data_IF_418017334415
#
_entry.id   IF_418017334415
#
_cell.length_a   1.000
_cell.length_b   1.000
_cell.length_c   1.000
_cell.angle_alpha   90.00
_cell.angle_beta   90.00
_cell.angle_gamma   90.00
#
_symmetry.space_group_name_H-M   'P 1'
#
loop_
_entity.id
_entity.type
_entity.pdbx_description
1 polymer ?
#
# COMPACT_ATOMS: atom_id res chain seq x y z
N UNK A 1 -16.02 18.75 5.68
CA UNK A 1 -14.64 17.88 4.51
C UNK A 1 -13.67 19.06 5.02
N UNK A 2 -13.86 20.56 5.47
CA UNK A 2 -13.23 22.04 5.64
C UNK A 2 -11.80 21.37 6.51
N UNK A 3 -11.78 20.69 7.49
CA UNK A 3 -11.38 19.85 8.83
C UNK A 3 -10.51 18.42 8.08
N UNK A 4 -10.72 18.21 6.82
CA UNK A 4 -9.76 16.86 6.38
C UNK A 4 -8.99 17.19 5.50
N UNK A 5 -9.15 18.61 4.12
CA UNK A 5 -8.43 18.86 3.53
C UNK A 5 -7.17 19.51 3.90
N UNK A 6 -6.83 19.49 5.17
CA UNK A 6 -5.62 20.11 5.55
C UNK A 6 -4.64 19.43 6.13
N UNK A 7 -5.10 17.96 6.43
CA UNK A 7 -4.76 16.67 6.80
C UNK A 7 -4.29 15.82 5.52
N UNK A 8 -4.91 15.90 4.27
CA UNK A 8 -4.14 15.20 3.17
C UNK A 8 -4.02 16.26 2.76
N UNK A 9 -3.99 17.35 2.03
CA UNK A 9 -3.37 18.65 1.02
C UNK A 9 -2.05 18.89 1.02
N UNK A 10 -1.29 18.95 1.86
CA UNK A 10 -0.30 19.10 1.99
C UNK A 10 1.13 18.00 1.54
N UNK A 11 0.23 16.53 1.94
CA UNK A 11 1.22 15.95 1.67
C UNK A 11 1.09 15.46 -0.01
N UNK A 12 -0.54 16.11 -0.88
CA UNK A 12 -0.28 15.25 -2.01
C UNK A 12 0.56 16.34 -2.81
N UNK A 13 0.21 17.46 -2.39
CA UNK A 13 0.66 18.85 -2.90
C UNK A 13 2.48 18.62 -2.59
N UNK A 14 3.14 18.29 -1.71
CA UNK A 14 4.37 17.77 -1.73
C UNK A 14 5.11 16.76 -2.90
N UNK A 15 4.10 15.76 -2.79
CA UNK A 15 4.05 14.77 -4.03
C UNK A 15 4.29 15.63 -5.55
N UNK A 16 3.56 16.40 -5.45
CA UNK A 16 2.69 17.35 -6.50
C UNK A 16 4.34 18.10 -7.44
N UNK A 17 4.21 18.67 -6.39
CA UNK A 17 5.69 19.33 -6.75
C UNK A 17 6.78 18.92 -7.41
N UNK A 18 7.06 17.40 -6.22
CA UNK A 18 8.70 16.49 -6.32
C UNK A 18 8.10 16.71 -7.43
N UNK A 19 6.97 15.90 -8.22
CA UNK A 19 6.78 15.43 -9.89
C UNK A 19 7.12 16.39 -10.64
N UNK A 20 6.45 17.40 -10.26
CA UNK A 20 6.73 18.80 -11.78
C UNK A 20 8.13 18.84 -11.47
N UNK A 21 8.80 19.38 -10.38
CA UNK A 21 10.23 19.22 -10.23
C UNK A 21 11.23 18.85 -11.22
N UNK A 22 11.23 16.98 -11.17
CA UNK A 22 11.70 16.54 -12.07
C UNK A 22 11.30 16.44 -13.37
N UNK A 23 9.64 16.85 -13.68
CA UNK A 23 9.43 17.10 -15.10
C UNK A 23 9.80 18.00 -15.26
N UNK A 24 10.49 19.06 -15.09
CA UNK A 24 10.45 20.81 -15.65
C UNK A 24 12.10 20.41 -15.45
N UNK A 25 13.08 19.59 -15.31
CA UNK A 25 14.05 19.12 -15.47
C UNK A 25 14.95 19.83 -14.40
N UNK A 26 14.22 20.00 -13.11
CA UNK A 26 15.22 20.47 -12.15
C UNK A 26 15.85 19.71 -11.23
N UNK A 27 15.47 18.20 -11.57
CA UNK A 27 16.28 17.21 -10.88
C UNK A 27 16.41 16.09 -11.66
N UNK A 28 17.08 15.38 -11.60
CA UNK A 28 18.08 14.48 -12.87
C UNK A 28 17.65 12.73 -12.37
N UNK A 29 17.50 11.98 -12.77
CA UNK A 29 17.62 10.06 -12.60
C UNK A 29 18.43 10.29 -11.70
N UNK A 30 20.13 11.08 -11.54
CA UNK A 30 21.03 10.66 -10.22
C UNK A 30 20.22 11.16 -9.49
N UNK A 31 19.88 12.25 -9.34
CA UNK A 31 19.55 12.96 -7.98
C UNK A 31 18.28 12.44 -7.36
N UNK A 32 16.82 11.83 -8.39
CA UNK A 32 16.32 11.21 -7.30
C UNK A 32 16.80 9.88 -7.06
N UNK A 33 17.86 9.36 -7.80
CA UNK A 33 18.14 8.27 -6.88
C UNK A 33 18.70 8.50 -5.76
N UNK A 34 20.02 9.33 -5.65
CA UNK A 34 20.16 9.41 -4.72
C UNK A 34 19.49 9.86 -3.31
N UNK A 35 19.03 10.92 -3.54
CA UNK A 35 17.30 10.97 -2.41
C UNK A 35 17.02 9.72 -2.16
N UNK A 36 16.52 9.00 -2.96
CA UNK A 36 15.90 7.76 -2.47
C UNK A 36 16.80 6.93 -1.97
N UNK A 37 18.10 6.80 -1.93
CA UNK A 37 19.01 6.17 -1.66
C UNK A 37 19.19 6.87 0.08
N UNK A 38 18.88 7.95 0.30
CA UNK A 38 19.25 8.66 1.21
C UNK A 38 17.98 8.22 2.51
N UNK A 39 16.34 8.15 2.01
CA UNK A 39 15.26 8.09 2.33
C UNK A 39 15.57 6.38 2.84
N UNK A 40 15.55 5.46 1.91
CA UNK A 40 15.90 3.99 1.91
C UNK A 40 16.82 4.05 3.23
N UNK A 41 18.26 4.44 3.02
CA UNK A 41 18.96 3.64 4.14
C UNK A 41 19.46 4.72 5.25
N UNK A 42 18.71 5.81 5.50
CA UNK A 42 19.14 6.83 7.06
C UNK A 42 17.79 6.99 7.37
N UNK A 43 16.79 7.49 6.71
CA UNK A 43 15.23 8.25 7.11
C UNK A 43 14.62 7.34 7.57
N UNK A 44 14.25 6.00 6.98
CA UNK A 44 13.44 4.84 7.42
C UNK A 44 13.75 4.21 8.15
N UNK A 45 15.30 3.96 8.57
CA UNK A 45 15.63 2.86 10.01
C UNK A 45 15.49 4.16 11.11
N UNK A 46 15.55 5.09 10.94
CA UNK A 46 15.44 6.48 11.50
C UNK A 46 14.31 6.68 12.09
N UNK A 47 13.27 6.55 11.22
CA UNK A 47 11.81 7.11 11.45
C UNK A 47 11.18 5.76 12.16
N UNK A 48 11.61 4.01 11.45
CA UNK A 48 11.30 2.98 12.56
C UNK A 48 11.98 2.79 14.00
N UNK A 49 13.28 2.93 13.93
CA UNK A 49 13.93 3.34 15.29
C UNK A 49 13.37 4.40 16.10
N UNK A 50 12.82 5.32 15.91
CA UNK A 50 12.25 6.18 16.74
C UNK A 50 10.70 5.75 17.41
N UNK A 51 9.81 5.49 16.39
CA UNK A 51 8.77 4.59 16.18
C UNK A 51 9.23 3.27 17.33
N UNK A 52 9.60 2.55 17.55
CA UNK A 52 9.58 1.58 18.33
C UNK A 52 10.69 2.24 19.48
N UNK A 53 11.55 3.46 19.69
CA UNK A 53 12.23 3.41 20.37
C UNK A 53 11.14 4.45 21.77
N UNK A 54 10.22 4.94 21.09
CA UNK A 54 9.30 5.78 21.86
C UNK A 54 7.90 5.00 22.19
N UNK A 55 7.41 4.02 22.09
CA UNK A 55 6.36 3.05 22.74
C UNK A 55 7.14 1.57 23.06
N UNK A 56 6.24 1.07 24.08
CA UNK A 56 6.39 0.08 24.39
C UNK A 56 6.19 -1.28 23.81
N UNK A 57 7.17 -2.14 23.78
CA UNK A 57 7.39 -3.65 23.37
C UNK A 57 5.98 -4.24 24.02
N UNK A 58 5.34 -4.06 24.57
CA UNK A 58 3.68 -4.56 25.02
C UNK A 58 2.97 -4.25 24.40
N UNK A 59 2.54 -2.53 24.17
CA UNK A 59 1.36 -2.24 23.19
C UNK A 59 1.40 -2.52 21.88
N UNK A 60 3.40 -2.76 21.20
CA UNK A 60 3.99 -3.17 19.75
C UNK A 60 3.55 -5.06 19.33
N UNK A 61 3.01 -6.18 20.57
CA UNK A 61 2.81 -7.47 20.48
C UNK A 61 1.33 -7.47 20.44
N UNK A 62 0.00 -6.34 19.86
CA UNK A 62 -1.35 -6.14 19.72
C UNK A 62 -2.09 -7.34 18.74
N UNK A 63 -1.68 -8.70 19.45
CA UNK A 63 -1.65 -9.84 18.21
C UNK A 63 -3.59 -9.42 17.71
N UNK A 64 -4.44 -9.34 18.10
CA UNK A 64 -5.55 -8.81 17.34
C UNK A 64 -5.39 -7.92 16.67
N UNK A 65 -4.57 -6.46 16.52
CA UNK A 65 -3.81 -5.75 15.56
C UNK A 65 -3.46 -6.71 14.20
N UNK A 66 -2.29 -7.59 14.78
CA UNK A 66 -1.62 -8.01 13.77
C UNK A 66 -2.33 -8.69 13.24
N UNK A 67 -3.22 -9.85 13.55
CA UNK A 67 -3.85 -11.11 12.86
C UNK A 67 -4.63 -10.05 11.48
N UNK A 68 -5.58 -9.14 11.89
CA UNK A 68 -6.68 -8.65 11.68
C UNK A 68 -6.14 -7.92 10.23
N UNK A 69 -5.20 -7.12 10.70
CA UNK A 69 -4.03 -6.63 9.18
C UNK A 69 -3.79 -7.43 8.68
N UNK A 70 -3.39 -8.29 9.22
CA UNK A 70 -2.81 -9.60 8.64
C UNK A 70 -3.44 -10.83 7.64
N UNK A 71 -4.93 -10.53 8.17
CA UNK A 71 -5.69 -11.78 7.18
C UNK A 71 -6.56 -10.47 6.38
N UNK A 72 -6.78 -8.88 6.83
CA UNK A 72 -6.82 -8.20 5.44
C UNK A 72 -5.98 -8.04 4.56
N UNK A 73 -5.05 -7.98 4.86
CA UNK A 73 -4.09 -7.90 3.50
C UNK A 73 -3.98 -9.60 2.76
N UNK A 74 -3.48 -10.30 3.56
CA UNK A 74 -3.51 -11.76 2.44
C UNK A 74 -4.68 -12.02 2.12
N UNK A 75 -5.92 -11.91 2.51
CA UNK A 75 -6.80 -12.05 1.88
C UNK A 75 -6.97 -11.45 0.69
N UNK A 76 -6.52 -9.99 0.81
CA UNK A 76 -6.12 -9.37 -0.68
C UNK A 76 -5.66 -9.78 -1.48
N UNK A 77 -4.43 -10.38 -0.85
CA UNK A 77 -2.91 -10.98 -1.64
C UNK A 77 -3.64 -11.96 -2.54
N UNK A 78 -4.21 -12.96 -1.83
CA UNK A 78 -4.74 -13.97 -2.50
C UNK A 78 -5.82 -14.02 -3.18
N UNK A 79 -7.02 -12.95 -2.62
CA UNK A 79 -8.37 -13.39 -3.84
C UNK A 79 -7.37 -12.31 -4.98
N UNK A 80 -6.57 -11.48 -5.00
CA UNK A 80 -6.14 -10.83 -6.25
C UNK A 80 -5.45 -11.85 -6.79
N UNK A 81 -4.46 -12.26 -6.90
CA UNK A 81 -3.83 -13.83 -6.92
C UNK A 81 -5.02 -14.79 -7.56
N UNK A 82 -5.46 -15.17 -7.03
CA UNK A 82 -6.63 -16.19 -7.02
C UNK A 82 -7.42 -15.27 -8.62
N UNK A 83 -8.06 -14.57 -8.69
CA UNK A 83 -8.62 -13.72 -9.81
C UNK A 83 -7.60 -13.50 -10.78
N UNK A 84 -6.67 -13.02 -10.90
CA UNK A 84 -5.33 -13.17 -11.99
C UNK A 84 -5.22 -14.37 -12.42
N UNK A 85 -5.57 -15.70 -11.86
CA UNK A 85 -5.11 -16.91 -11.95
C UNK A 85 -5.81 -17.61 -12.83
N UNK A 86 -7.29 -17.63 -12.26
CA UNK A 86 -8.20 -18.58 -12.63
C UNK A 86 -9.25 -17.91 -13.26
N UNK A 87 -9.75 -16.18 -13.07
CA UNK A 87 -10.54 -16.01 -13.98
C UNK A 87 -9.42 -15.46 -14.93
N UNK A 88 -8.55 -14.55 -15.05
CA UNK A 88 -8.18 -14.06 -16.31
C UNK A 88 -6.60 -14.80 -17.21
N UNK A 89 -6.64 -16.06 -16.47
CA UNK A 89 -5.30 -17.00 -16.93
C UNK A 89 -4.25 -16.84 -16.93
N UNK A 90 -3.54 -15.45 -16.11
CA UNK A 90 -2.17 -15.20 -16.21
C UNK A 90 -1.50 -16.32 -15.73
N UNK A 91 -0.52 -16.08 -16.03
CA UNK A 91 0.68 -16.58 -15.07
C UNK A 91 1.26 -16.77 -13.75
N UNK A 92 1.40 -17.91 -13.35
CA UNK A 92 1.43 -17.28 -11.04
C UNK A 92 2.19 -16.37 -11.07
N UNK A 93 3.02 -15.88 -11.46
CA UNK A 93 3.88 -15.24 -11.32
C UNK A 93 3.50 -13.19 -11.77
N UNK A 94 2.95 -13.63 -12.99
CA UNK A 94 2.22 -12.25 -13.22
C UNK A 94 0.78 -11.88 -12.17
N UNK A 95 -0.07 -13.16 -11.81
CA UNK A 95 -0.82 -13.08 -10.76
C UNK A 95 -0.73 -12.85 -9.33
N UNK A 96 0.42 -13.21 -8.88
CA UNK A 96 1.24 -12.95 -7.65
C UNK A 96 1.15 -11.22 -7.61
N UNK A 97 2.22 -10.37 -8.78
CA UNK A 97 2.16 -9.25 -8.54
C UNK A 97 0.99 -8.15 -8.91
N UNK A 98 -0.19 -9.00 -9.59
CA UNK A 98 -1.59 -8.10 -9.76
C UNK A 98 -1.85 -8.22 -7.97
N UNK A 99 -1.83 -9.52 -7.03
CA UNK A 99 -2.17 -9.71 -6.47
C UNK A 99 -1.49 -8.66 -4.66
N UNK A 100 -0.27 -8.60 -5.34
CA UNK A 100 0.31 -7.61 -4.47
C UNK A 100 0.02 -6.30 -4.62
N UNK A 101 0.14 -5.66 -5.62
CA UNK A 101 -0.87 -4.31 -6.05
C UNK A 101 -2.16 -4.12 -5.29
N UNK A 102 -2.86 -4.92 -5.20
CA UNK A 102 -3.99 -5.01 -4.46
C UNK A 102 -3.97 -4.93 -3.12
N UNK A 103 -3.23 -5.38 -2.46
CA UNK A 103 -2.75 -5.52 -0.96
C UNK A 103 -2.08 -4.82 -0.34
N UNK A 104 -0.52 -4.34 -1.11
CA UNK A 104 1.02 -3.95 0.05
C UNK A 104 0.30 -2.22 -0.65
N UNK A 105 0.16 -1.50 0.80
CA UNK A 105 0.19 -0.28 1.66
C UNK A 105 1.48 0.35 1.32
N UNK A 106 1.39 1.83 1.06
CA UNK A 106 2.28 2.70 0.79
C UNK A 106 2.25 3.18 2.38
N UNK A 107 2.17 2.60 3.68
CA UNK A 107 2.39 2.81 4.95
C UNK A 107 3.52 3.72 5.36
N UNK A 108 4.60 3.74 5.38
CA UNK A 108 5.65 4.58 5.51
C UNK A 108 5.60 6.05 4.85
N UNK A 109 5.61 6.19 3.45
CA UNK A 109 5.92 7.48 2.40
C UNK A 109 4.32 8.39 2.52
N UNK A 110 3.03 7.51 2.68
CA UNK A 110 2.26 8.09 2.42
C UNK A 110 0.71 8.16 3.65
N UNK A 111 0.76 6.65 3.99
CA UNK A 111 -0.05 6.51 5.27
C UNK A 111 0.17 7.15 6.47
N UNK A 112 2.05 7.11 6.96
CA UNK A 112 2.44 7.65 8.33
C UNK A 112 2.33 9.31 8.66
N UNK A 113 2.22 9.70 7.74
CA UNK A 113 2.23 11.24 7.41
C UNK A 113 0.54 11.96 7.95
N UNK A 114 -0.41 10.90 6.83
CA UNK A 114 -1.72 11.12 7.07
C UNK A 114 -2.14 10.43 8.57
N UNK A 115 -1.88 9.59 9.09
CA UNK A 115 -2.29 8.83 10.37
C UNK A 115 -1.55 9.80 11.61
N UNK A 116 -0.26 10.46 11.37
CA UNK A 116 0.48 11.13 12.13
C UNK A 116 -0.55 12.48 12.14
N UNK A 117 -0.96 13.05 11.86
CA UNK A 117 -1.51 14.27 11.31
C UNK A 117 -3.30 14.13 12.24
N UNK A 118 -3.84 12.93 11.92
CA UNK A 118 -5.13 12.21 12.81
C UNK A 118 -4.70 11.55 14.23
N UNK A 119 -3.59 10.88 14.25
CA UNK A 119 -3.45 10.25 15.89
C UNK A 119 -2.71 10.27 16.43
N UNK A 120 -1.53 11.89 15.82
CA UNK A 120 -0.33 12.25 16.87
C UNK A 120 0.28 11.21 17.02
N UNK A 121 1.24 11.20 18.52
CA UNK A 121 2.45 9.96 18.15
C UNK A 121 1.86 8.44 18.04
N UNK A 122 0.84 8.38 18.07
CA UNK A 122 0.12 6.69 18.15
C UNK A 122 0.40 6.29 16.69
N UNK A 123 0.40 7.37 15.57
CA UNK A 123 0.41 6.56 14.34
C UNK A 123 2.14 5.86 14.12
N UNK A 124 2.98 6.02 15.16
CA UNK A 124 4.00 5.52 14.97
C UNK A 124 3.66 3.82 15.59
N UNK A 125 2.87 4.07 16.47
CA UNK A 125 2.59 1.88 16.31
C UNK A 125 1.98 1.37 15.54
N UNK A 126 1.04 2.20 15.16
CA UNK A 126 -0.23 1.84 13.97
C UNK A 126 1.05 1.31 12.81
N UNK A 127 2.06 1.75 12.45
CA UNK A 127 3.11 2.38 11.39
C UNK A 127 4.12 0.29 11.72
N UNK A 128 4.76 0.44 12.93
CA UNK A 128 5.21 -0.65 13.36
C UNK A 128 4.23 -1.76 13.42
N UNK A 129 3.46 -1.78 13.89
CA UNK A 129 2.41 -2.62 13.57
C UNK A 129 2.56 -3.44 12.03
N UNK A 130 1.92 -2.34 11.20
CA UNK A 130 1.71 -2.19 9.94
C UNK A 130 2.70 -3.04 8.86
N UNK A 131 3.82 -2.84 9.38
CA UNK A 131 5.14 -2.65 8.84
C UNK A 131 5.55 -4.06 9.10
N UNK A 132 5.90 -4.91 10.09
CA UNK A 132 5.43 -5.67 10.86
C UNK A 132 4.34 -7.24 10.04
N UNK A 133 3.64 -6.58 9.41
CA UNK A 133 2.83 -7.93 8.82
C UNK A 133 3.02 -7.70 7.47
N UNK A 134 3.56 -6.39 6.81
CA UNK A 134 3.99 -6.17 5.47
C UNK A 134 5.02 -7.36 5.12
N UNK A 135 6.01 -6.59 5.62
CA UNK A 135 7.44 -7.33 5.49
C UNK A 135 7.55 -8.86 6.44
N UNK A 136 7.02 -9.13 6.98
CA UNK A 136 7.46 -10.49 7.72
C UNK A 136 6.20 -11.67 7.13
N UNK A 137 5.23 -10.82 6.83
CA UNK A 137 3.91 -12.21 6.14
C UNK A 137 3.70 -11.50 4.68
N UNK A 138 3.10 -10.25 4.36
CA UNK A 138 2.50 -10.30 3.17
C UNK A 138 3.76 -10.25 1.90
N UNK A 139 5.08 -9.71 2.03
CA UNK A 139 6.15 -9.97 1.18
C UNK A 139 6.69 -10.96 1.17
N UNK A 140 6.90 -11.65 1.86
CA UNK A 140 7.61 -13.42 2.10
C UNK A 140 6.52 -13.61 1.49
N UNK A 141 4.55 -14.20 1.69
CA UNK A 141 4.06 -14.90 0.53
C UNK A 141 3.95 -14.76 -0.54
N UNK A 142 3.76 -13.32 -1.16
CA UNK A 142 4.44 -12.62 -2.57
C UNK A 142 5.46 -13.18 -2.99
N UNK A 143 6.56 -13.30 -2.45
CA UNK A 143 8.00 -13.72 -2.98
C UNK A 143 7.73 -15.40 -3.51
N UNK A 144 7.39 -15.92 -2.54
CA UNK A 144 6.80 -18.04 -2.52
C UNK A 144 6.00 -17.97 -3.61
N UNK A 145 4.82 -16.91 -3.61
CA UNK A 145 3.39 -16.89 -5.06
C UNK A 145 5.07 -16.45 -6.28
N UNK A 146 5.57 -15.89 -6.49
CA UNK A 146 6.31 -14.99 -7.57
C UNK A 146 7.56 -16.33 -7.91
N UNK A 147 7.94 -16.68 -7.09
CA UNK A 147 9.16 -17.42 -7.45
C UNK A 147 8.60 -19.57 -7.05
N UNK A 148 7.41 -19.58 -7.04
CA UNK A 148 7.18 -20.92 -7.02
C UNK A 148 6.44 -21.57 -8.64
N UNK A 149 8.05 -21.96 -9.00
CA UNK A 149 7.67 -23.06 -10.21
C UNK A 149 6.57 -23.41 -10.46
N UNK A 150 5.68 -22.91 -11.02
CA UNK A 150 4.32 -24.18 -10.91
C UNK A 150 4.86 -24.76 -11.77
N UNK A 151 5.11 -26.36 -11.30
CA UNK A 151 5.46 -27.62 -12.52
C UNK A 151 4.63 -27.58 -13.86
N UNK A 152 4.96 -26.81 -15.09
CA UNK A 152 4.23 -26.75 -15.71
C UNK A 152 4.54 -25.62 -16.92
N UNK A 153 5.31 -25.76 -18.17
CA UNK A 153 5.61 -25.69 -18.83
C UNK A 153 4.48 -25.21 -19.85
N UNK A 154 4.86 -23.65 -18.98
CA UNK A 154 4.57 -22.64 -20.51
C UNK A 154 5.35 -21.18 -20.73
N UNK A 155 5.98 -21.87 -22.22
CA UNK A 155 6.06 -21.62 -23.19
C UNK A 155 7.01 -19.64 -22.65
N UNK A 156 8.14 -19.39 -22.52
CA UNK A 156 8.76 -17.64 -23.01
C UNK A 156 7.88 -16.80 -24.23
N UNK A 157 7.12 -17.91 -24.88
CA UNK A 157 6.51 -17.68 -25.90
C UNK A 157 5.39 -15.89 -26.01
N UNK A 158 5.38 -15.72 -24.85
CA UNK A 158 3.93 -14.56 -25.07
C UNK A 158 4.78 -13.15 -24.87
N UNK A 159 6.21 -12.99 -24.90
CA UNK A 159 6.90 -11.65 -24.26
C UNK A 159 7.22 -11.18 -25.87
N UNK A 160 6.52 -11.07 -26.74
CA UNK A 160 6.32 -10.69 -28.20
C UNK A 160 4.76 -10.64 -28.72
N UNK A 161 3.55 -11.06 -27.98
CA UNK A 161 2.67 -10.09 -28.29
C UNK A 161 1.81 -9.39 -27.77
N UNK A 162 2.10 -7.74 -28.61
CA UNK A 162 2.19 -6.29 -28.73
C UNK A 162 0.81 -5.99 -27.29
N UNK A 163 1.61 -5.00 -26.48
CA UNK A 163 1.01 -4.04 -26.00
C UNK A 163 0.02 -3.74 -26.58
N UNK A 164 -1.46 -4.39 -26.18
CA UNK A 164 -2.24 -3.53 -26.79
C UNK A 164 -2.48 -2.83 -25.30
N UNK A 165 -2.79 -1.37 -25.64
CA UNK A 165 -2.49 0.09 -24.87
C UNK A 165 -4.01 -0.57 -23.76
N UNK A 166 -5.31 -1.15 -24.70
CA UNK A 166 -6.62 -1.62 -24.15
C UNK A 166 -6.81 -2.23 -22.98
N UNK A 167 -5.55 -3.08 -22.60
CA UNK A 167 -5.29 -4.32 -21.83
C UNK A 167 -4.56 -3.61 -20.48
N UNK A 168 -3.87 -3.00 -20.85
CA UNK A 168 -2.66 -2.19 -19.85
C UNK A 168 -4.08 -1.20 -18.50
N UNK A 169 -4.99 -0.68 -19.34
CA UNK A 169 -5.53 0.57 -18.41
C UNK A 169 -6.81 -0.70 -18.15
N UNK A 170 -7.69 -1.56 -18.59
CA UNK A 170 -8.14 -2.85 -17.96
C UNK A 170 -7.57 -3.17 -16.67
N UNK A 171 -6.17 -3.34 -16.67
CA UNK A 171 -5.35 -4.15 -15.72
C UNK A 171 -5.05 -3.31 -14.78
N UNK A 172 -4.42 -1.99 -15.17
CA UNK A 172 -3.90 -0.48 -14.05
C UNK A 172 -5.63 -0.08 -13.53
N UNK A 173 -6.65 -0.03 -13.83
CA UNK A 173 -7.93 0.03 -13.11
C UNK A 173 -8.34 -1.17 -11.95
N UNK A 174 -7.81 -1.61 -12.47
CA UNK A 174 -8.68 -3.32 -11.79
C UNK A 174 -7.62 -3.33 -9.89
N UNK A 175 -6.42 -3.53 -10.16
CA UNK A 175 -5.06 -3.02 -9.31
C UNK A 175 -5.56 -2.07 -8.62
N UNK A 176 -6.03 -0.53 -8.76
CA UNK A 176 -5.98 0.71 -8.22
C UNK A 176 -7.31 0.82 -7.48
N UNK A 177 -8.42 -0.33 -8.16
CA UNK A 177 -9.59 0.00 -7.80
C UNK A 177 -9.78 -0.96 -6.93
N UNK A 178 -8.97 -2.40 -6.73
CA UNK A 178 -9.01 -3.08 -5.51
C UNK A 178 -8.06 -2.52 -4.48
N UNK A 179 -7.30 -1.99 -5.13
CA UNK A 179 -6.44 -1.32 -3.62
C UNK A 179 -6.78 0.06 -2.77
N UNK A 180 -7.76 0.62 -3.39
CA UNK A 180 -8.13 2.00 -3.32
C UNK A 180 -9.48 1.65 -2.12
N UNK A 181 -10.16 0.40 -2.55
CA UNK A 181 -11.60 0.22 -2.15
C UNK A 181 -11.51 -1.10 -1.85
N UNK A 182 -11.39 -2.09 -1.95
CA UNK A 182 -11.69 -3.44 -1.72
C UNK A 182 -10.33 -3.84 -0.51
N UNK A 183 -9.19 -3.46 -0.76
CA UNK A 183 -8.60 -3.36 0.62
C UNK A 183 -8.67 -2.65 2.02
N UNK A 184 -8.75 -1.71 1.75
CA UNK A 184 -9.19 -0.90 3.13
C UNK A 184 -10.74 -1.34 3.72
N UNK A 185 -11.87 -2.05 2.82
CA UNK A 185 -12.84 -2.84 3.36
C UNK A 185 -12.42 -3.95 3.86
N UNK A 186 -11.23 -5.08 2.90
CA UNK A 186 -10.87 -6.30 3.45
C UNK A 186 -10.32 -5.97 5.21
N UNK A 187 -9.65 -5.26 5.45
CA UNK A 187 -9.05 -4.47 7.06
C UNK A 187 -9.93 -4.08 7.73
N UNK A 188 -10.65 -3.65 7.48
CA UNK A 188 -12.12 -2.78 8.36
C UNK A 188 -12.79 -4.04 8.70
N UNK A 189 -13.50 -5.34 7.89
CA UNK A 189 -14.12 -6.35 7.68
C UNK A 189 -13.36 -7.55 8.87
N UNK A 190 -11.67 -7.05 8.48
CA UNK A 190 -11.07 -8.37 9.42
C UNK A 190 -10.66 -7.64 10.89
N UNK A 191 -11.04 -6.37 11.03
CA UNK A 191 -11.06 -5.57 12.64
C UNK A 191 -12.19 -5.82 13.08
N UNK A 192 -13.36 -6.13 12.63
CA UNK A 192 -14.59 -5.81 12.72
C UNK A 192 -14.84 -7.43 13.43
N UNK A 193 -13.86 -8.51 13.12
CA UNK A 193 -14.04 -10.07 13.15
C UNK A 193 -13.18 -9.89 14.95
N UNK A 194 -12.51 -9.33 14.50
CA UNK A 194 -11.17 -9.46 15.95
C UNK A 194 -11.27 -8.11 16.71
N UNK A 195 -12.12 -8.57 17.98
CA UNK A 195 -12.18 -8.01 19.18
C UNK A 195 -11.85 -8.67 20.72
N UNK A 196 -11.31 -7.42 20.98
CA UNK A 196 -11.21 -6.13 21.29
C UNK A 196 -9.75 -5.22 20.38
N UNK A 197 -9.91 -4.31 19.94
CA UNK A 197 -9.12 -3.80 19.34
C UNK A 197 -9.02 -2.22 19.37
N UNK A 198 -7.84 -1.71 20.17
CA UNK A 198 -7.81 0.22 20.12
C UNK A 198 -8.15 1.00 19.14
N UNK A 199 -9.50 1.45 19.65
CA UNK A 199 -10.16 2.35 18.33
C UNK A 199 -9.01 2.94 17.64
N UNK A 200 -7.95 4.10 18.23
CA UNK A 200 -7.02 4.28 17.46
C UNK A 200 -6.08 3.85 16.93
N UNK A 201 -5.70 2.15 17.06
CA UNK A 201 -5.42 1.43 16.02
C UNK A 201 -5.99 1.10 14.83
N UNK A 202 -7.04 0.64 15.30
CA UNK A 202 -8.32 0.10 14.21
C UNK A 202 -8.58 2.07 13.41
N UNK A 203 -8.53 3.10 13.46
CA UNK A 203 -8.55 4.15 12.74
C UNK A 203 -7.13 3.81 11.80
N UNK A 204 -6.10 3.90 12.08
CA UNK A 204 -4.47 3.64 11.83
C UNK A 204 -4.69 2.66 10.65
N UNK A 205 -4.80 1.13 11.03
CA UNK A 205 -4.91 0.12 9.70
C UNK A 205 -5.69 0.63 8.97
N UNK A 206 -7.36 1.15 8.88
CA UNK A 206 -7.50 1.22 7.97
C UNK A 206 -7.48 2.53 7.02
N UNK A 207 -6.33 3.09 7.64
CA UNK A 207 -5.70 4.16 6.91
C UNK A 207 -4.87 3.91 6.23
N UNK A 208 -3.76 2.89 6.59
CA UNK A 208 -2.68 2.73 5.98
C UNK A 208 -3.29 1.98 4.83
N UNK A 209 -4.14 0.80 5.19
CA UNK A 209 -5.21 0.14 3.93
C UNK A 209 -5.63 1.21 3.26
N UNK A 210 -5.49 2.41 2.95
CA UNK A 210 -5.93 3.34 1.81
C UNK A 210 -5.22 3.81 1.08
N UNK A 211 -4.01 3.73 2.21
CA UNK A 211 -2.91 4.19 0.87
C UNK A 211 -2.82 4.07 -0.49
N UNK A 212 -2.01 4.54 -1.40
CA UNK A 212 -1.55 3.67 -2.38
C UNK A 212 -0.93 2.77 -2.32
N UNK A 213 -0.56 1.93 -3.27
CA UNK A 213 0.48 0.57 -3.29
C UNK A 213 1.96 0.90 -2.83
N UNK A 214 2.90 0.49 -2.56
CA UNK A 214 4.31 0.43 -2.00
C UNK A 214 5.04 0.38 -3.31
N UNK A 215 5.69 1.46 -3.17
CA UNK A 215 6.85 2.55 -3.98
C UNK A 215 7.27 1.77 -4.98
N UNK A 216 8.17 0.42 -4.28
CA UNK A 216 9.49 -1.19 -4.74
C UNK A 216 8.04 -1.44 -5.73
N UNK A 217 6.66 -1.48 -6.34
CA UNK A 217 5.85 -2.09 -6.89
C UNK A 217 5.92 -2.15 -8.20
N UNK A 218 6.94 -1.26 -9.00
CA UNK A 218 7.22 -1.68 -10.44
C UNK A 218 8.70 -2.24 -10.22
N UNK A 219 9.46 -1.93 -9.09
CA UNK A 219 10.62 -2.66 -9.37
C UNK A 219 10.74 -4.66 -9.12
N UNK A 220 9.92 -4.79 -8.73
CA UNK A 220 8.93 -5.76 -8.58
C UNK A 220 8.65 -6.58 -10.21
N UNK A 221 7.72 -5.29 -10.51
CA UNK A 221 6.92 -5.41 -12.06
C UNK A 221 8.09 -5.62 -12.68
N UNK A 222 9.37 -4.79 -13.08
CA UNK A 222 10.58 -5.15 -13.85
C UNK A 222 10.73 -6.43 -13.81
N UNK A 223 11.05 -7.17 -12.63
CA UNK A 223 11.57 -8.70 -12.68
C UNK A 223 10.53 -9.55 -13.07
N UNK A 224 9.37 -9.51 -13.66
CA UNK A 224 8.63 -10.00 -14.00
C UNK A 224 8.08 -9.91 -15.72
N UNK A 225 8.66 -8.63 -15.90
CA UNK A 225 8.28 -7.86 -17.20
C UNK A 225 6.89 -7.55 -17.71
N UNK A 226 6.48 -6.77 -16.38
CA UNK A 226 5.33 -6.15 -16.21
C UNK A 226 5.27 -4.70 -15.45
N UNK A 227 6.65 -3.47 -15.80
CA UNK A 227 7.01 -2.42 -15.26
C UNK A 227 6.19 -1.60 -15.85
N UNK A 228 5.82 -1.81 -17.08
CA UNK A 228 4.40 -0.98 -17.40
C UNK A 228 3.16 -0.43 -16.77
N UNK A 229 2.52 -1.64 -16.22
CA UNK A 229 1.67 -1.93 -15.33
C UNK A 229 1.88 -1.29 -13.87
N UNK A 230 2.96 -1.99 -13.97
CA UNK A 230 2.59 -1.38 -12.08
C UNK A 230 3.40 0.10 -12.06
N UNK A 231 4.13 0.31 -12.96
CA UNK A 231 4.38 1.37 -12.79
C UNK A 231 2.95 2.80 -12.88
N UNK A 232 1.82 2.27 -13.80
CA UNK A 232 1.04 2.95 -14.47
C UNK A 232 0.01 2.77 -13.46
N UNK A 233 0.02 1.32 -12.71
CA UNK A 233 -0.95 1.33 -11.50
C UNK A 233 -0.21 2.15 -10.22
N UNK A 234 0.84 2.12 -10.02
CA UNK A 234 1.30 3.20 -8.80
C UNK A 234 1.24 4.57 -8.90
N UNK A 235 1.50 4.92 -9.88
CA UNK A 235 1.27 6.60 -10.36
C UNK A 235 -0.66 6.75 -10.34
N UNK A 236 -1.30 6.06 -10.94
CA UNK A 236 -2.56 6.29 -10.74
C UNK A 236 -3.29 6.08 -9.52
N UNK A 237 -2.76 4.81 -8.35
CA UNK A 237 -3.55 4.86 -7.49
C UNK A 237 -2.78 6.04 -6.31
N UNK A 238 -1.70 6.73 -6.53
CA UNK A 238 -1.24 8.10 -6.27
C UNK A 238 -1.76 9.43 -5.68
N UNK A 239 -2.28 9.20 -7.45
CA UNK A 239 -3.03 10.87 -7.83
C UNK A 239 -4.27 10.24 -7.25
N UNK A 240 -5.10 9.08 -7.39
CA UNK A 240 -6.51 8.75 -6.71
C UNK A 240 -6.45 8.96 -5.14
N UNK A 241 -5.85 8.07 -4.62
CA UNK A 241 -5.52 7.73 -3.19
C UNK A 241 -5.76 9.29 -2.50
N UNK A 242 -5.53 10.41 -3.13
CA UNK A 242 -6.06 11.88 -2.43
C UNK A 242 -7.47 11.95 -2.12
N UNK A 243 -8.57 11.49 -3.13
CA UNK A 243 -9.61 11.64 -3.22
C UNK A 243 -10.10 10.37 -2.36
N UNK A 244 -9.68 9.04 -2.29
CA UNK A 244 -10.21 7.81 -1.91
C UNK A 244 -9.32 8.10 -0.33
N UNK A 245 -8.59 8.64 0.38
CA UNK A 245 -8.30 8.71 2.07
C UNK A 245 -8.96 9.32 2.26
N UNK A 246 -9.37 10.80 1.26
CA UNK A 246 -10.26 11.80 1.64
C UNK A 246 -12.17 11.28 1.99
N UNK A 247 -11.85 10.23 1.51
CA UNK A 247 -13.44 9.74 1.07
C UNK A 247 -13.33 9.20 2.91
N UNK A 248 -12.55 8.22 2.79
CA UNK A 248 -12.55 7.18 3.92
C UNK A 248 -12.40 8.10 5.38
N UNK A 249 -11.80 9.30 5.48
CA UNK A 249 -11.38 10.23 7.04
C UNK A 249 -12.97 10.83 6.82
N UNK A 250 -14.03 11.04 5.88
CA UNK A 250 -14.92 11.65 5.82
C UNK A 250 -15.93 10.81 6.00
N UNK A 251 -15.86 9.44 5.68
CA UNK A 251 -16.91 8.48 6.47
C UNK A 251 -16.37 8.12 7.81
N UNK A 252 -15.09 8.33 8.20
CA UNK A 252 -15.01 8.23 9.65
C UNK A 252 -15.69 9.03 10.55
N UNK A 253 -15.53 10.05 10.06
CA UNK A 253 -15.95 11.55 10.58
C UNK A 253 -17.27 11.31 11.03
N UNK A 254 -18.04 11.16 9.55
CA UNK A 254 -19.51 11.03 9.99
C UNK A 254 -19.85 10.04 10.37
N UNK A 255 -19.52 8.75 11.00
CA UNK A 255 -19.30 7.90 11.63
C UNK A 255 -19.00 7.78 13.05
N UNK A 256 -18.66 8.97 13.69
CA UNK A 256 -18.58 9.06 15.05
C UNK A 256 -17.18 8.10 15.26
N UNK A 257 -16.06 8.08 14.63
CA UNK A 257 -14.96 6.64 14.63
C UNK A 257 -13.90 8.47 15.30
N UNK A 258 -13.47 9.71 15.10
CA UNK A 258 -12.95 10.61 14.88
C UNK A 258 -13.29 11.18 16.45
N UNK A 259 -14.77 11.06 17.01
CA UNK A 259 -14.87 11.44 18.35
C UNK A 259 -13.94 10.58 19.42
N UNK A 260 -13.30 9.79 19.00
CA UNK A 260 -12.30 9.35 19.93
C UNK A 260 -11.09 10.04 20.13
N UNK A 261 -10.65 10.97 19.69
CA UNK A 261 -9.80 12.07 19.21
C UNK A 261 -10.24 13.34 20.22
N UNK A 262 -11.48 13.32 20.37
CA UNK A 262 -11.87 14.91 21.20
C UNK A 262 -12.06 14.69 22.60
#
# INVERSE_FOLDING_TARGET
MQDILPVTAPIFLTIAIGYLTVRLGGLTKADVAGLGKFVINLSLPALLFRALSQNPLAEILNGAYLAAYALGSLTMLLLGTAFARFVRKQSLQASALTGMGMSSSNSGFIGYPIVLQVLGPTAGIGLALAMVVENLLVLPVFLVLAESRAAGGGSVRHALVGLRIRGLLADVTRIVGAKLLLHPLAVFAALSLLSPIDPKLRIAAVLFASSPMLTVYPIFGQKYGREDVCAAALMTATALSFASVSAVLWLMDRGGWLAVLR
#
